data_IF_140067810937
#
_entry.id   IF_140067810937
#
_cell.length_a   1.000
_cell.length_b   1.000
_cell.length_c   1.000
_cell.angle_alpha   90.00
_cell.angle_beta   90.00
_cell.angle_gamma   90.00
#
_symmetry.space_group_name_H-M   'P 1'
#
loop_
_entity.id
_entity.type
_entity.pdbx_description
1 polymer ?
#
# COMPACT_ATOMS: atom_id res chain seq x y z
N UNK A 1 -28.08 -16.37 40.49
CA UNK A 1 -26.88 -16.41 39.93
C UNK A 1 -26.44 -16.91 38.85
N UNK A 2 -27.14 -17.86 38.16
CA UNK A 2 -26.88 -18.63 36.78
C UNK A 2 -26.76 -17.71 35.75
N UNK A 3 -27.77 -16.59 35.63
CA UNK A 3 -27.94 -15.12 34.28
C UNK A 3 -27.35 -15.08 34.16
N UNK A 4 -26.43 -14.53 35.45
CA UNK A 4 -25.42 -13.43 34.81
C UNK A 4 -23.84 -13.85 34.37
N UNK A 5 -23.70 -15.06 34.63
CA UNK A 5 -22.65 -16.15 33.56
C UNK A 5 -22.87 -16.28 32.08
N UNK A 6 -24.22 -16.42 32.03
CA UNK A 6 -24.47 -16.22 30.83
C UNK A 6 -24.15 -14.82 29.83
N UNK A 7 -24.15 -13.48 30.38
CA UNK A 7 -24.52 -12.63 30.15
C UNK A 7 -22.75 -12.07 30.22
N UNK A 8 -22.24 -12.49 30.61
CA UNK A 8 -20.09 -12.59 30.80
C UNK A 8 -19.60 -13.18 29.64
N UNK A 9 -20.16 -14.67 29.36
CA UNK A 9 -19.95 -14.95 28.43
C UNK A 9 -19.74 -14.93 27.30
N UNK A 10 -20.89 -14.12 26.62
CA UNK A 10 -21.69 -13.76 24.97
C UNK A 10 -20.30 -12.38 24.75
N UNK A 11 -19.61 -11.94 25.88
CA UNK A 11 -18.35 -10.99 25.80
C UNK A 11 -17.24 -11.41 25.19
N UNK A 12 -17.07 -12.38 24.45
CA UNK A 12 -15.92 -12.77 24.19
C UNK A 12 -16.11 -13.27 22.41
N UNK A 13 -16.69 -12.13 21.76
CA UNK A 13 -16.49 -11.90 20.65
C UNK A 13 -14.88 -11.20 19.81
N UNK A 14 -14.05 -12.63 19.89
CA UNK A 14 -12.95 -12.60 19.10
C UNK A 14 -12.63 -11.41 17.94
N UNK A 15 -11.68 -10.49 18.43
CA UNK A 15 -11.15 -9.85 17.33
C UNK A 15 -9.99 -10.52 17.09
N UNK A 16 -10.69 -11.26 15.98
CA UNK A 16 -9.62 -12.30 14.94
C UNK A 16 -9.08 -10.84 13.91
N UNK A 17 -8.04 -10.86 14.24
CA UNK A 17 -6.85 -10.27 13.07
C UNK A 17 -7.16 -10.86 12.04
N UNK A 18 -7.94 -10.55 10.83
CA UNK A 18 -7.96 -11.00 9.72
C UNK A 18 -7.29 -10.64 8.61
N UNK A 19 -5.84 -11.24 8.69
CA UNK A 19 -4.95 -10.87 7.75
C UNK A 19 -5.49 -11.13 6.45
N UNK A 20 -5.94 -10.11 5.56
CA UNK A 20 -6.75 -9.91 4.26
C UNK A 20 -5.39 -9.04 3.71
N UNK A 21 -5.81 -9.45 2.13
CA UNK A 21 -5.15 -8.44 1.34
C UNK A 21 -4.92 -7.06 1.52
N UNK A 22 -4.11 -6.51 1.78
CA UNK A 22 -4.27 -5.02 1.72
C UNK A 22 -4.97 -3.63 -0.06
N UNK A 23 -6.00 -4.33 -0.06
CA UNK A 23 -6.53 -3.65 -0.92
C UNK A 23 -6.50 -1.97 -1.67
N UNK A 24 -7.08 -1.40 -0.37
CA UNK A 24 -7.07 -0.05 -0.14
C UNK A 24 -5.70 0.59 -0.19
N UNK A 25 -3.97 -0.25 0.18
CA UNK A 25 -3.11 0.27 0.52
C UNK A 25 -2.03 -0.15 -1.09
N UNK A 26 -2.93 -1.01 -2.35
CA UNK A 26 -2.54 -1.29 -3.63
C UNK A 26 -3.66 -0.38 -4.36
N UNK A 27 -4.67 -0.16 -3.96
CA UNK A 27 -5.24 1.49 -4.98
C UNK A 27 -4.70 2.78 -4.79
N UNK A 28 -3.97 3.22 -3.77
CA UNK A 28 -3.63 4.11 -3.28
C UNK A 28 -2.20 4.32 -4.29
N UNK A 29 -1.36 3.15 -4.06
CA UNK A 29 -0.09 3.25 -4.82
C UNK A 29 -0.02 3.06 -6.21
N UNK A 30 -1.43 2.16 -6.60
CA UNK A 30 -1.26 2.30 -8.36
C UNK A 30 -1.90 3.91 -8.48
N UNK A 31 -3.25 4.45 -8.08
CA UNK A 31 -2.96 5.48 -8.19
C UNK A 31 -2.47 6.98 -8.26
N UNK A 32 -1.10 6.44 -6.78
CA UNK A 32 0.03 7.21 -6.96
C UNK A 32 1.26 7.44 -8.14
N UNK A 33 1.10 5.94 -8.48
CA UNK A 33 2.01 5.93 -9.87
C UNK A 33 1.45 6.35 -11.41
N UNK A 34 0.19 6.06 -11.26
CA UNK A 34 -0.17 6.69 -12.65
C UNK A 34 -0.38 8.31 -12.25
N UNK A 35 -0.49 8.97 -11.44
CA UNK A 35 -0.24 10.21 -11.16
C UNK A 35 0.92 10.83 -11.18
N UNK A 36 2.28 10.10 -11.14
CA UNK A 36 3.72 10.52 -11.51
C UNK A 36 3.80 10.46 -12.43
N UNK A 37 2.99 9.30 -13.63
CA UNK A 37 3.41 8.85 -14.80
C UNK A 37 2.97 10.17 -15.75
N UNK A 38 1.73 10.51 -14.87
CA UNK A 38 0.86 11.84 -16.04
C UNK A 38 1.77 13.43 -16.02
N UNK A 39 2.52 13.12 -15.02
CA UNK A 39 3.88 14.40 -14.84
C UNK A 39 4.70 13.88 -14.80
N UNK A 40 5.14 13.28 -15.48
CA UNK A 40 7.09 12.65 -15.17
C UNK A 40 7.75 13.36 -16.10
N UNK A 41 8.73 14.52 -16.16
CA UNK A 41 9.57 15.05 -16.60
C UNK A 41 10.70 13.92 -17.20
N UNK A 42 11.72 14.86 -18.20
CA UNK A 42 12.29 14.18 -18.58
C UNK A 42 13.76 14.17 -17.25
N UNK A 43 13.67 14.69 -16.18
CA UNK A 43 14.74 14.76 -15.17
C UNK A 43 14.91 13.19 -14.60
N UNK A 44 16.32 13.10 -14.54
CA UNK A 44 16.88 11.20 -14.36
C UNK A 44 16.45 11.24 -12.98
N UNK A 45 16.45 12.09 -11.98
CA UNK A 45 16.10 11.56 -10.43
C UNK A 45 14.44 11.34 -10.71
N UNK A 46 13.53 11.86 -11.11
CA UNK A 46 12.72 11.81 -11.45
C UNK A 46 11.68 9.98 -11.66
N UNK A 47 12.66 10.06 -13.04
CA UNK A 47 12.44 8.85 -13.90
C UNK A 47 12.98 7.31 -12.99
N UNK A 48 14.14 7.93 -12.10
CA UNK A 48 14.58 7.25 -11.19
C UNK A 48 13.81 6.59 -10.18
N UNK A 49 13.10 7.80 -9.13
CA UNK A 49 11.82 6.97 -8.21
C UNK A 49 10.51 6.86 -9.00
N UNK A 50 10.43 7.11 -10.35
CA UNK A 50 8.73 6.46 -11.02
C UNK A 50 9.17 4.93 -11.32
N UNK A 51 10.60 4.47 -12.15
CA UNK A 51 10.54 3.21 -11.69
C UNK A 51 10.92 2.62 -10.41
N UNK A 52 11.23 2.78 -9.69
CA UNK A 52 11.71 2.72 -8.21
C UNK A 52 10.29 2.48 -7.61
N UNK A 53 9.25 2.93 -7.77
CA UNK A 53 7.84 2.80 -7.32
C UNK A 53 6.99 1.87 -8.32
N UNK A 54 7.13 1.94 -9.25
CA UNK A 54 6.88 0.61 -10.12
C UNK A 54 7.21 -0.68 -10.10
N UNK A 55 8.76 -0.67 -9.76
CA UNK A 55 9.15 -1.89 -9.12
C UNK A 55 8.55 -2.26 -7.71
N UNK A 56 8.69 -1.55 -7.15
CA UNK A 56 7.97 -1.88 -5.44
C UNK A 56 6.77 -2.12 -5.43
N UNK A 57 5.60 -1.42 -6.67
CA UNK A 57 4.22 -2.13 -6.58
C UNK A 57 4.57 -3.30 -7.41
N UNK A 58 5.39 -3.51 -8.27
CA UNK A 58 5.31 -5.13 -8.33
C UNK A 58 5.49 -5.91 -7.59
N UNK A 59 6.49 -5.69 -6.55
CA UNK A 59 7.55 -6.61 -5.39
C UNK A 59 5.89 -7.30 -4.27
N UNK A 60 5.25 -5.85 -4.39
CA UNK A 60 3.51 -5.89 -3.75
C UNK A 60 2.79 -6.77 -4.14
N UNK A 61 2.63 -6.66 -5.69
CA UNK A 61 1.60 -7.73 -6.62
C UNK A 61 2.42 -9.32 -5.68
N UNK A 62 3.52 -9.38 -6.31
CA UNK A 62 4.29 -10.57 -6.18
C UNK A 62 4.44 -11.06 -4.00
N UNK A 63 4.08 -10.29 -3.18
CA UNK A 63 3.31 -10.38 -2.35
C UNK A 63 2.33 -11.40 -1.90
N UNK A 64 1.49 -10.34 -2.45
CA UNK A 64 -0.37 -11.00 -2.61
C UNK A 64 -0.34 -12.29 -2.84
N UNK A 65 0.45 -12.50 -4.24
CA UNK A 65 0.62 -13.81 -4.50
C UNK A 65 0.49 -14.84 -3.62
N UNK A 66 2.16 -14.79 -3.22
CA UNK A 66 2.30 -15.21 -1.92
C UNK A 66 1.67 -15.33 -0.43
N UNK A 67 0.47 -14.74 -0.20
CA UNK A 67 0.06 -14.63 0.83
C UNK A 67 0.49 -14.01 1.53
N UNK A 68 1.54 -13.11 1.64
CA UNK A 68 2.66 -12.25 2.19
C UNK A 68 2.21 -11.06 2.38
N UNK A 69 0.98 -10.23 2.93
CA UNK A 69 -0.05 -9.50 2.95
C UNK A 69 0.55 -8.66 3.73
N UNK A 70 1.60 -8.49 5.29
CA UNK A 70 2.11 -7.32 5.46
C UNK A 70 3.47 -7.17 4.66
N UNK A 71 4.40 -7.79 3.89
CA UNK A 71 4.66 -7.48 2.66
C UNK A 71 4.60 -7.12 1.87
N UNK A 72 3.37 -7.15 1.22
CA UNK A 72 2.56 -6.33 0.09
C UNK A 72 2.27 -4.95 0.65
N UNK A 73 1.65 -4.46 1.94
CA UNK A 73 1.29 -3.40 2.73
C UNK A 73 2.92 -2.50 2.56
N UNK A 74 3.97 -2.68 3.23
CA UNK A 74 5.06 -2.32 3.09
C UNK A 74 5.44 -1.73 2.10
N UNK A 75 5.63 -3.05 0.78
CA UNK A 75 5.81 -2.18 -0.54
C UNK A 75 4.94 -1.84 -1.40
N UNK A 76 3.44 -1.53 -1.09
CA UNK A 76 2.50 -0.71 -1.72
C UNK A 76 2.77 0.67 -1.55
N UNK A 77 3.26 1.12 0.24
CA UNK A 77 3.42 2.08 0.48
C UNK A 77 4.94 2.85 0.65
N UNK A 78 5.72 1.78 -0.06
CA UNK A 78 7.18 1.87 -0.41
C UNK A 78 6.68 2.90 -1.85
N UNK A 79 5.81 2.41 -2.84
CA UNK A 79 5.59 2.32 -4.30
C UNK A 79 4.86 3.91 -4.14
N UNK A 80 4.10 4.19 -3.44
CA UNK A 80 3.00 5.05 -3.31
C UNK A 80 4.22 6.53 -2.43
N UNK A 81 5.18 6.22 -1.82
CA UNK A 81 6.03 7.13 -1.28
C UNK A 81 7.01 7.74 -2.59
N UNK A 82 7.38 6.74 -3.38
CA UNK A 82 8.35 7.13 -4.23
C UNK A 82 7.70 7.75 -5.64
N UNK A 83 6.44 7.40 -5.58
CA UNK A 83 5.52 7.79 -6.93
C UNK A 83 5.43 9.06 -6.46
N UNK A 84 5.00 9.47 -5.61
CA UNK A 84 4.79 10.87 -4.86
C UNK A 84 6.22 11.77 -4.83
N UNK A 85 7.54 11.16 -4.63
CA UNK A 85 8.79 12.14 -4.98
C UNK A 85 8.90 11.95 -6.40
N UNK A 86 8.52 11.05 -7.27
CA UNK A 86 9.01 11.44 -9.09
C UNK A 86 7.83 12.72 -9.23
N UNK A 87 6.74 12.59 -8.85
CA UNK A 87 5.76 13.86 -9.19
C UNK A 87 5.75 14.89 -8.57
N UNK A 88 6.72 14.85 -7.42
CA UNK A 88 7.10 16.15 -6.90
C UNK A 88 7.67 16.73 -7.83
N UNK A 89 8.88 15.87 -7.99
CA UNK A 89 10.58 16.51 -8.76
C UNK A 89 10.02 17.26 -10.20
N UNK A 90 9.17 16.35 -10.61
CA UNK A 90 8.74 16.35 -12.16
C UNK A 90 7.90 17.87 -12.47
N UNK A 91 6.99 18.27 -11.21
CA UNK A 91 6.76 18.99 -11.13
C UNK A 91 7.30 20.44 -10.88
N UNK A 92 8.61 20.09 -10.02
CA UNK A 92 9.86 21.64 -9.88
C UNK A 92 10.14 22.21 -10.86
N UNK A 93 10.06 20.91 -11.84
CA UNK A 93 10.77 21.20 -13.60
C UNK A 93 9.92 21.82 -14.72
N UNK A 94 8.83 22.31 -14.15
CA UNK A 94 8.01 22.67 -14.82
C UNK A 94 7.43 24.18 -14.02
#
# INVERSE_FOLDING_TARGET
>A
MMKRIWIFACLFVLVACVVKPPVQEMAEARSAVKAAQAVSGSQSESVAYLRGAEEALKQASDAIEQKKYSRARLKAQEAKRKAQKAAKISQKDH
#
